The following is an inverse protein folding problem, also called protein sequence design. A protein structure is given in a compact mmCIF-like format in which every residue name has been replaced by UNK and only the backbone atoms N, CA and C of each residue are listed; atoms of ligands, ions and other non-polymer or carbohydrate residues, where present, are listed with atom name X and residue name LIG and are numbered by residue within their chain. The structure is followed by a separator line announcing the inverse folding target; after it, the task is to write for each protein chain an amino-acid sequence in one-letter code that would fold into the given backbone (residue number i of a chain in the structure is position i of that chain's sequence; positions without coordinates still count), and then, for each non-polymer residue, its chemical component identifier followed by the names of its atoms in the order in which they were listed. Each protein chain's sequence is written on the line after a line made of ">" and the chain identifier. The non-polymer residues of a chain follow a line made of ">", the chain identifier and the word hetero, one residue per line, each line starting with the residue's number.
data_IF_690042636056
#
_entry.id   IF_690042636056
#
_cell.length_a   1.000
_cell.length_b   1.000
_cell.length_c   1.000
_cell.angle_alpha   90.00
_cell.angle_beta   90.00
_cell.angle_gamma   90.00
#
_symmetry.space_group_name_H-M   'P 1'
#
loop_
_entity.id
_entity.type
_entity.pdbx_description
1 polymer ?
#
# COMPACT_ATOMS: atom_id res chain seq x y z
N UNK A 1 7.87 -22.02 -12.54
CA UNK A 1 8.18 -20.45 -12.27
C UNK A 1 7.00 -20.00 -12.26
N UNK A 2 6.61 -19.64 -11.42
CA UNK A 2 5.04 -19.16 -10.98
C UNK A 2 5.92 -17.17 -10.99
N UNK A 3 5.79 -16.61 -12.37
CA UNK A 3 6.34 -14.94 -12.82
C UNK A 3 5.85 -14.32 -11.45
N UNK A 4 6.24 -13.53 -10.44
CA UNK A 4 5.94 -13.70 -9.40
C UNK A 4 5.24 -12.14 -9.86
N UNK A 5 4.00 -12.52 -8.93
CA UNK A 5 2.67 -11.09 -8.56
C UNK A 5 3.58 -10.34 -7.41
N UNK A 6 4.34 -9.58 -7.95
CA UNK A 6 5.49 -8.77 -7.13
C UNK A 6 5.10 -7.51 -7.49
N UNK A 7 4.22 -6.61 -6.68
CA UNK A 7 3.81 -5.21 -6.59
C UNK A 7 4.30 -4.43 -6.67
N UNK A 8 4.49 -3.27 -6.68
CA UNK A 8 5.91 -2.58 -6.64
C UNK A 8 5.00 -1.03 -5.94
N UNK A 9 5.71 -0.64 -5.03
CA UNK A 9 5.67 0.80 -4.48
C UNK A 9 6.98 1.94 -4.54
N UNK A 10 6.47 2.95 -5.14
CA UNK A 10 7.21 4.49 -5.66
C UNK A 10 6.71 5.43 -4.50
N UNK A 11 8.04 5.86 -4.34
CA UNK A 11 7.97 6.90 -3.95
C UNK A 11 8.48 8.32 -4.57
N UNK A 12 8.46 9.84 -4.97
CA UNK A 12 8.74 10.20 -5.87
C UNK A 12 9.69 9.70 -6.94
N UNK A 13 8.93 8.46 -7.74
CA UNK A 13 9.62 7.95 -8.64
C UNK A 13 10.85 7.03 -8.32
N UNK A 14 11.16 6.37 -6.75
CA UNK A 14 12.05 5.78 -6.68
C UNK A 14 11.44 4.70 -5.89
N UNK A 15 12.02 3.12 -6.40
CA UNK A 15 11.68 1.92 -5.72
C UNK A 15 11.57 1.84 -4.52
N UNK A 16 10.51 2.35 -3.44
CA UNK A 16 10.45 1.94 -1.41
C UNK A 16 10.09 0.54 -0.97
N UNK A 17 9.34 0.10 -1.68
CA UNK A 17 8.58 -1.47 -1.53
C UNK A 17 8.32 -2.39 -2.72
N UNK A 18 8.12 -4.00 -2.36
CA UNK A 18 8.12 -4.62 -3.17
C UNK A 18 6.74 -5.45 -2.32
N UNK A 19 5.85 -5.83 -2.57
CA UNK A 19 4.49 -6.74 -2.44
C UNK A 19 4.73 -8.17 -2.91
N UNK A 20 4.78 -9.03 -2.21
CA UNK A 20 4.63 -10.41 -2.98
C UNK A 20 3.42 -11.15 -2.79
N UNK A 21 2.44 -10.79 -3.34
CA UNK A 21 1.10 -11.37 -3.19
C UNK A 21 0.85 -13.02 -3.18
N UNK A 22 0.17 -13.23 -1.76
CA UNK A 22 0.32 -14.14 -1.65
C UNK A 22 -1.02 -14.70 -1.49
N UNK A 23 -2.32 -14.33 -1.52
CA UNK A 23 -3.78 -14.20 -1.00
C UNK A 23 -4.03 -13.33 -2.00
N UNK A 24 -5.33 -13.59 -2.41
CA UNK A 24 -6.63 -12.54 -2.70
C UNK A 24 -8.07 -12.95 -2.45
N UNK A 25 -8.26 -12.00 -1.34
CA UNK A 25 -9.83 -12.20 -0.87
C UNK A 25 -10.72 -11.07 -1.37
N UNK A 26 -11.10 -11.14 -2.86
CA UNK A 26 -12.34 -10.39 -3.07
C UNK A 26 -12.89 -9.30 -1.76
N UNK A 27 -12.50 -8.00 -2.01
CA UNK A 27 -11.53 -6.78 -2.42
C UNK A 27 -10.09 -6.72 -2.09
N UNK A 28 -9.84 -7.54 -1.01
CA UNK A 28 -8.52 -7.36 -0.52
C UNK A 28 -7.39 -8.85 -1.08
N UNK A 29 -6.37 -7.72 -1.16
CA UNK A 29 -4.86 -8.69 -1.35
C UNK A 29 -4.39 -8.54 -0.66
N UNK A 30 -3.76 -10.08 -0.12
CA UNK A 30 -2.41 -9.79 1.23
C UNK A 30 -1.19 -10.13 0.22
N UNK A 31 -0.14 -9.53 1.03
CA UNK A 31 1.18 -10.21 0.68
C UNK A 31 2.04 -10.07 1.63
N UNK A 32 3.30 -10.66 0.83
CA UNK A 32 4.50 -10.41 1.74
C UNK A 32 5.19 -8.94 1.86
N UNK A 33 5.21 -7.99 2.75
CA UNK A 33 5.96 -6.71 2.22
C UNK A 33 7.45 -6.73 2.26
N UNK A 34 8.23 -6.57 1.53
CA UNK A 34 9.28 -6.09 0.97
C UNK A 34 9.83 -5.13 1.10
N UNK A 35 10.28 -4.08 2.43
CA UNK A 35 10.50 -2.86 2.38
C UNK A 35 11.90 -2.43 1.81
N UNK A 36 12.66 -1.54 1.04
CA UNK A 36 13.48 -1.14 0.49
C UNK A 36 13.89 0.10 1.26
N UNK A 37 15.27 0.67 0.91
CA UNK A 37 15.97 1.80 1.83
C UNK A 37 15.10 2.85 2.21
N UNK A 38 13.71 3.33 0.30
CA UNK A 38 13.51 4.30 0.53
C UNK A 38 11.95 4.04 1.17
N UNK A 39 11.98 3.37 1.93
CA UNK A 39 10.43 3.15 2.99
C UNK A 39 10.73 3.53 3.89
N UNK A 40 12.29 3.70 4.40
CA UNK A 40 12.06 4.10 6.12
C UNK A 40 11.73 5.42 6.32
N UNK A 41 11.85 6.57 5.18
CA UNK A 41 11.08 7.79 6.00
C UNK A 41 8.97 7.67 5.82
N UNK A 42 8.61 6.40 4.87
CA UNK A 42 7.36 6.34 5.11
C UNK A 42 6.62 5.52 5.96
N UNK A 43 7.72 4.79 7.02
CA UNK A 43 7.18 3.60 7.65
C UNK A 43 7.08 4.38 9.27
N UNK A 44 7.11 5.45 9.35
CA UNK A 44 6.29 6.44 10.51
C UNK A 44 5.05 6.35 10.08
N UNK A 45 4.59 6.72 8.85
CA UNK A 45 3.13 6.86 8.30
C UNK A 45 2.29 5.58 8.59
N UNK A 46 2.59 4.47 8.32
CA UNK A 46 1.97 3.33 8.49
C UNK A 46 2.06 2.74 9.88
N UNK A 47 2.83 2.63 10.98
CA UNK A 47 2.90 2.78 11.93
C UNK A 47 1.73 3.62 12.66
N UNK A 48 1.77 5.10 12.30
CA UNK A 48 0.89 6.28 12.98
C UNK A 48 -0.39 5.46 12.39
N UNK A 49 -0.66 5.01 11.63
CA UNK A 49 -1.80 4.48 10.87
C UNK A 49 -2.25 3.14 11.47
N UNK A 50 -1.54 2.22 11.54
CA UNK A 50 -2.01 1.40 12.98
C UNK A 50 -2.20 1.80 13.96
N UNK A 51 -1.62 2.29 14.80
CA UNK A 51 -1.71 2.84 16.16
C UNK A 51 -3.02 4.07 16.35
N UNK A 52 -3.31 4.90 14.84
CA UNK A 52 -5.14 4.90 15.26
C UNK A 52 -5.80 4.21 15.19
N UNK A 53 -5.68 3.28 14.03
CA UNK A 53 -6.91 1.81 13.99
C UNK A 53 -6.86 0.99 15.35
N UNK A 54 -6.08 1.11 16.53
CA UNK A 54 -6.24 0.21 17.53
C UNK A 54 -6.77 1.45 18.24
N UNK A 55 -6.57 3.14 18.27
CA UNK A 55 -7.37 3.82 19.06
C UNK A 55 -8.87 4.09 18.61
N UNK A 56 -9.53 3.49 17.39
CA UNK A 56 -10.35 3.27 16.96
C UNK A 56 -10.73 4.91 16.58
N UNK A 57 -9.62 6.16 16.02
CA UNK A 57 -9.73 6.75 15.56
C UNK A 57 -9.65 7.24 14.15
N UNK A 58 -11.05 6.92 13.35
CA UNK A 58 -11.30 7.27 11.73
C UNK A 58 -10.60 8.23 11.32
N UNK A 59 -10.85 9.55 11.93
CA UNK A 59 -10.30 11.01 11.28
C UNK A 59 -8.92 11.01 10.98
N UNK A 60 -8.10 10.29 11.77
CA UNK A 60 -6.33 10.16 11.74
C UNK A 60 -6.01 9.27 11.15
N UNK A 61 -7.03 7.54 11.15
CA UNK A 61 -7.04 6.97 9.92
C UNK A 61 -7.26 7.02 7.83
N UNK A 62 -8.33 7.80 7.86
CA UNK A 62 -8.18 8.66 6.92
C UNK A 62 -7.59 9.45 6.44
N UNK A 63 -7.03 10.58 7.39
CA UNK A 63 -6.10 11.21 6.96
C UNK A 63 -4.65 10.73 6.70
N UNK A 64 -3.84 9.82 7.44
CA UNK A 64 -3.24 9.41 7.02
C UNK A 64 -3.25 8.37 6.03
N UNK A 65 -4.37 7.81 5.96
CA UNK A 65 -4.75 6.86 4.09
C UNK A 65 -4.94 8.00 3.13
N UNK A 66 -4.45 8.75 3.34
CA UNK A 66 -4.31 10.12 2.13
C UNK A 66 -3.40 10.50 2.10
N UNK A 67 -2.54 10.91 2.83
CA UNK A 67 -1.26 11.17 2.76
C UNK A 67 -0.03 10.07 2.14
N UNK A 68 -0.40 8.77 2.71
CA UNK A 68 0.00 7.71 2.33
C UNK A 68 -0.37 7.89 0.76
N UNK A 69 -1.57 7.86 0.54
CA UNK A 69 -1.72 7.93 -1.51
C UNK A 69 -1.12 8.97 -2.37
N UNK A 70 -1.07 10.05 -1.18
CA UNK A 70 -0.17 11.01 -2.18
C UNK A 70 1.40 10.96 -1.81
N UNK A 71 1.96 10.06 -1.08
CA UNK A 71 3.38 10.25 -0.98
C UNK A 71 3.62 9.12 -1.66
N UNK A 72 2.85 7.85 -2.45
CA UNK A 72 3.41 6.75 -2.66
C UNK A 72 3.08 6.84 -4.18
N UNK A 73 3.19 5.31 -5.22
CA UNK A 73 2.28 5.06 -6.36
C UNK A 73 2.94 3.72 -6.15
N UNK A 74 1.81 2.98 -6.71
CA UNK A 74 1.70 1.45 -7.06
C UNK A 74 1.55 0.80 -8.38
N UNK A 75 2.69 -0.09 -8.06
CA UNK A 75 1.99 -0.62 -10.10
C UNK A 75 1.74 -2.24 -9.95
N UNK A 76 0.86 -2.84 -10.86
CA UNK A 76 1.15 -3.93 -10.76
C UNK A 76 2.15 -4.85 -11.05
N UNK A 77 1.90 -5.81 -10.99
CA UNK A 77 3.03 -6.96 -11.52
C UNK A 77 3.79 -6.84 -12.94
N UNK A 78 3.02 -6.58 -13.71
CA UNK A 78 3.08 -6.24 -15.62
C UNK A 78 3.42 -4.79 -16.00
N UNK A 79 3.76 -3.72 -14.33
CA UNK A 79 4.44 -2.50 -14.72
C UNK A 79 3.82 -1.44 -14.80
N UNK A 80 2.24 -2.17 -14.32
CA UNK A 80 1.03 -0.78 -15.18
C UNK A 80 1.07 0.25 -13.63
N UNK A 81 0.88 1.52 -13.84
CA UNK A 81 0.83 2.31 -12.53
C UNK A 81 -0.74 1.75 -12.68
N UNK A 82 -1.58 1.90 -11.23
CA UNK A 82 -2.24 1.71 -10.35
C UNK A 82 -3.15 3.07 -10.14
N UNK A 83 -4.49 3.41 -10.78
CA UNK A 83 -4.86 4.26 -10.64
C UNK A 83 -5.30 4.73 -8.98
N UNK A 84 -6.05 4.02 -8.26
CA UNK A 84 -6.22 4.11 -7.11
C UNK A 84 -5.91 2.77 -6.13
N UNK A 85 -5.49 2.81 -5.03
CA UNK A 85 -5.39 1.83 -4.16
C UNK A 85 -5.48 1.98 -1.90
N UNK A 86 -6.26 1.16 -1.69
CA UNK A 86 -5.77 1.03 -0.24
C UNK A 86 -4.24 0.54 0.24
N UNK A 87 -3.73 0.67 0.91
CA UNK A 87 -3.02 0.10 1.52
C UNK A 87 -2.53 -0.04 3.19
N UNK A 88 -2.59 -0.90 3.48
CA UNK A 88 -2.43 -1.21 4.87
C UNK A 88 -0.66 -2.40 5.19
N UNK A 89 -0.12 -1.94 5.80
CA UNK A 89 1.38 -2.84 6.02
C UNK A 89 1.65 -2.57 7.38
N UNK A 90 1.33 -4.26 8.10
CA UNK A 90 1.67 -4.12 9.59
C UNK A 90 2.56 -4.99 10.13
N UNK A 91 3.71 -4.51 10.16
CA UNK A 91 4.96 -5.40 10.27
C UNK A 91 5.86 -5.58 9.00
N UNK A 92 5.50 -6.69 8.40
CA UNK A 92 6.13 -7.26 7.07
C UNK A 92 4.84 -8.13 6.12
N UNK A 93 3.47 -7.64 6.65
CA UNK A 93 2.16 -8.16 6.26
C UNK A 93 1.47 -6.93 5.53
N UNK A 94 1.36 -7.23 3.78
CA UNK A 94 0.79 -5.93 3.16
C UNK A 94 -1.02 -6.30 2.94
N UNK A 95 -2.19 -5.66 2.88
CA UNK A 95 -3.06 -5.67 2.80
C UNK A 95 -3.44 -4.80 1.96
N UNK A 96 -3.75 -4.90 0.76
CA UNK A 96 -4.16 -3.44 -0.37
C UNK A 96 -5.13 -4.10 -0.84
N UNK A 97 -6.07 -2.86 -1.55
CA UNK A 97 -7.10 -2.93 -2.61
C UNK A 97 -6.63 -1.92 -3.42
N UNK A 98 -6.80 -2.30 -5.39
CA UNK A 98 -7.11 -1.55 -5.64
C UNK A 98 -7.63 -1.51 -6.49
N UNK A 99 -7.76 -0.50 -7.42
CA UNK A 99 -8.98 0.37 -8.55
C UNK A 99 -8.26 0.41 -9.76
N UNK A 100 -8.75 -0.02 -10.93
CA UNK A 100 -8.33 0.45 -12.37
C UNK A 100 -9.04 2.09 -12.65
N UNK A 101 -10.04 2.26 -11.93
CA UNK A 101 -10.76 3.89 -12.23
C UNK A 101 -10.34 4.37 -10.65
N UNK A 102 -10.09 6.04 -10.89
CA UNK A 102 -10.23 5.98 -9.32
C UNK A 102 -11.46 6.42 -8.40
N UNK A 103 -11.82 6.33 -7.34
CA UNK A 103 -12.58 6.56 -6.41
C UNK A 103 -13.33 7.98 -6.64
N UNK A 104 -14.63 7.65 -6.98
CA UNK A 104 -15.34 8.99 -7.23
C UNK A 104 -15.53 9.83 -6.22
N UNK A 105 -14.96 11.05 -6.03
CA UNK A 105 -14.79 12.05 -5.43
C UNK A 105 -16.12 12.49 -4.63
N UNK A 106 -16.97 11.70 -3.57
CA UNK A 106 -18.27 12.04 -3.35
C UNK A 106 -18.21 13.09 -2.37
#
# INVERSE_FOLDING_TARGET
>A
MDAGRVWRLYHRGELVGEIDEQSHDFPWTYGRFRPLPGFEPLRPLFVARSAALDADDDETMIRIGDEIRAAVTMTHPDGRPVAEFLLSIEDDEAGFRWHDEPFEDG
#
